data_IF_880791924276
#
_entry.id   IF_880791924276
#
_cell.length_a   1.000
_cell.length_b   1.000
_cell.length_c   1.000
_cell.angle_alpha   90.00
_cell.angle_beta   90.00
_cell.angle_gamma   90.00
#
_symmetry.space_group_name_H-M   'P 1'
#
loop_
_entity.id
_entity.type
_entity.pdbx_description
1 polymer ?
#
# COMPACT_ATOMS: atom_id res chain seq x y z
N UNK A 1 -40.20 26.05 1.20
CA UNK A 1 -39.36 25.88 1.81
C UNK A 1 -38.01 25.32 1.52
N UNK A 2 -36.98 26.46 1.01
CA UNK A 2 -36.09 26.86 0.04
C UNK A 2 -34.75 26.00 1.02
N UNK A 3 -33.77 25.02 0.19
CA UNK A 3 -32.72 24.40 0.95
C UNK A 3 -31.58 25.65 1.19
N UNK A 4 -31.86 26.89 0.89
CA UNK A 4 -31.52 27.89 1.19
C UNK A 4 -31.50 28.77 2.61
N UNK A 5 -32.40 28.24 3.03
CA UNK A 5 -32.88 28.51 4.60
C UNK A 5 -32.00 27.66 5.26
N UNK A 6 -31.84 26.23 5.08
CA UNK A 6 -31.16 25.29 5.75
C UNK A 6 -29.83 25.55 5.75
N UNK A 7 -29.17 25.87 4.70
CA UNK A 7 -27.78 26.29 4.69
C UNK A 7 -27.28 27.39 5.79
N UNK A 8 -28.17 28.29 5.18
CA UNK A 8 -28.13 30.02 6.49
C UNK A 8 -28.43 29.69 7.95
N UNK A 9 -29.56 28.98 7.68
CA UNK A 9 -29.50 28.02 9.49
C UNK A 9 -28.44 27.23 10.23
N UNK A 10 -27.56 26.33 9.24
CA UNK A 10 -26.74 25.64 9.49
C UNK A 10 -25.15 26.26 10.19
N UNK A 11 -25.01 27.88 8.63
CA UNK A 11 -24.34 28.62 9.44
C UNK A 11 -24.07 29.25 10.93
N UNK A 12 -25.43 29.89 10.36
CA UNK A 12 -25.34 30.76 12.34
C UNK A 12 -25.43 29.45 13.42
N UNK A 13 -25.76 28.31 13.13
CA UNK A 13 -25.76 27.04 14.15
C UNK A 13 -24.02 27.09 14.73
N UNK A 14 -22.78 26.95 13.33
CA UNK A 14 -21.78 26.62 13.46
C UNK A 14 -20.94 27.80 13.86
N UNK A 15 -21.21 29.36 13.64
CA UNK A 15 -20.64 30.36 14.14
C UNK A 15 -20.67 30.66 15.35
N UNK A 16 -22.15 30.25 16.05
CA UNK A 16 -22.32 30.08 17.46
C UNK A 16 -21.53 28.94 18.38
N UNK A 17 -21.46 27.98 17.64
CA UNK A 17 -20.61 27.38 18.42
C UNK A 17 -19.05 27.68 18.56
N UNK A 18 -18.51 27.97 17.47
CA UNK A 18 -16.77 28.39 16.60
C UNK A 18 -16.68 29.77 17.87
N UNK A 19 -18.06 30.85 17.85
CA UNK A 19 -17.71 31.56 18.93
C UNK A 19 -17.44 31.25 20.50
N UNK A 20 -18.38 30.17 20.98
CA UNK A 20 -18.15 29.47 21.89
C UNK A 20 -16.97 28.81 22.75
N UNK A 21 -16.07 28.33 21.89
CA UNK A 21 -15.27 27.37 21.76
C UNK A 21 -14.16 28.33 21.69
N UNK A 22 -13.66 29.25 21.29
CA UNK A 22 -12.69 29.67 21.06
C UNK A 22 -12.65 30.71 22.54
N UNK A 23 -13.19 30.60 23.90
CA UNK A 23 -13.03 31.23 24.64
C UNK A 23 -12.04 29.82 26.10
N UNK A 24 -11.81 28.74 25.33
CA UNK A 24 -11.30 27.31 26.21
C UNK A 24 -10.11 26.52 25.59
N UNK A 25 -9.09 27.56 24.58
CA UNK A 25 -8.21 27.02 23.79
C UNK A 25 -6.78 27.81 24.40
N UNK A 26 -6.66 28.62 25.43
CA UNK A 26 -5.89 29.07 25.66
C UNK A 26 -5.14 29.08 27.26
N UNK A 27 -4.64 27.75 26.88
CA UNK A 27 -3.69 27.50 28.41
C UNK A 27 -3.15 26.65 28.66
N UNK A 28 -2.21 26.58 28.23
CA UNK A 28 -0.85 25.36 28.22
C UNK A 28 0.05 25.39 29.69
N UNK A 29 -0.11 24.53 30.24
CA UNK A 29 0.70 24.41 31.32
C UNK A 29 1.98 23.97 31.04
N UNK A 30 3.26 24.66 31.75
CA UNK A 30 4.34 24.37 31.27
C UNK A 30 5.13 23.31 31.99
N UNK A 31 6.75 22.55 31.23
CA UNK A 31 7.17 20.91 31.87
C UNK A 31 7.60 20.93 33.25
N UNK A 32 7.11 19.96 34.10
CA UNK A 32 6.85 19.67 34.92
C UNK A 32 8.52 18.83 34.91
N UNK A 33 9.74 18.77 35.87
CA UNK A 33 10.80 18.18 36.16
C UNK A 33 10.83 17.31 36.64
N UNK A 34 11.63 16.00 35.95
CA UNK A 34 11.89 14.58 36.86
C UNK A 34 13.29 15.00 37.15
N UNK A 35 13.39 14.17 38.46
CA UNK A 35 14.41 13.94 39.79
C UNK A 35 15.81 13.11 39.08
N UNK A 36 16.88 13.07 39.43
CA UNK A 36 18.18 12.31 39.53
C UNK A 36 17.93 10.68 40.23
N UNK A 37 18.22 9.94 39.69
CA UNK A 37 19.47 8.71 40.59
C UNK A 37 19.52 7.47 39.83
N UNK A 38 20.48 7.11 40.45
CA UNK A 38 21.85 6.95 40.60
C UNK A 38 22.54 6.03 39.13
N UNK A 39 24.18 6.41 39.03
CA UNK A 39 25.05 5.41 38.29
C UNK A 39 25.52 4.57 39.10
N UNK A 40 25.70 3.34 38.02
CA UNK A 40 25.81 2.63 38.40
C UNK A 40 27.03 1.47 37.45
N UNK A 41 28.46 1.58 37.94
CA UNK A 41 29.31 1.71 36.91
C UNK A 41 29.69 0.26 36.75
N UNK A 42 29.40 -0.71 35.42
CA UNK A 42 30.07 -1.74 34.86
C UNK A 42 30.07 -1.80 33.88
N UNK A 43 31.37 -2.41 33.19
CA UNK A 43 31.70 -2.24 31.78
C UNK A 43 31.16 -3.53 31.05
N UNK A 44 29.99 -2.88 29.90
CA UNK A 44 29.94 -3.75 28.91
C UNK A 44 29.97 -3.18 27.75
N UNK A 45 30.53 -3.81 26.84
CA UNK A 45 30.37 -3.65 25.33
C UNK A 45 29.25 -3.56 24.58
N UNK A 46 28.41 -2.43 25.40
CA UNK A 46 27.21 -2.54 24.28
C UNK A 46 27.66 -1.18 23.63
N UNK A 47 27.04 -1.35 21.99
CA UNK A 47 27.02 -0.33 21.21
C UNK A 47 25.73 0.95 21.50
N UNK A 48 26.80 1.99 22.03
CA UNK A 48 26.22 3.09 22.36
C UNK A 48 24.27 3.59 21.64
N UNK A 49 23.43 3.67 22.84
CA UNK A 49 22.43 3.82 22.44
C UNK A 49 22.12 5.11 21.49
N UNK A 50 21.90 4.17 20.30
CA UNK A 50 21.43 5.87 19.04
C UNK A 50 20.65 6.60 19.67
N UNK A 51 21.37 8.29 19.77
CA UNK A 51 20.29 9.11 20.11
C UNK A 51 18.74 9.39 19.06
N UNK A 52 17.99 9.98 19.09
CA UNK A 52 17.12 10.52 18.38
C UNK A 52 17.98 11.47 17.32
N UNK A 53 18.83 12.30 18.09
CA UNK A 53 19.60 13.47 17.43
C UNK A 53 20.59 12.67 16.39
N UNK A 54 20.94 11.62 16.48
CA UNK A 54 21.99 11.23 16.23
C UNK A 54 21.52 10.51 14.69
N UNK A 55 20.42 9.82 14.28
CA UNK A 55 19.09 9.26 13.90
C UNK A 55 18.78 10.47 12.64
N UNK A 56 18.88 11.31 13.67
CA UNK A 56 18.33 13.22 12.64
C UNK A 56 19.43 13.74 11.75
N UNK A 57 20.64 13.26 12.47
CA UNK A 57 21.74 13.71 12.00
C UNK A 57 22.14 13.13 10.28
N UNK A 58 21.68 11.78 10.46
CA UNK A 58 21.66 10.33 10.01
C UNK A 58 20.82 10.86 8.69
N UNK A 59 19.71 11.34 9.05
CA UNK A 59 18.73 11.66 7.73
C UNK A 59 18.96 13.27 6.88
N UNK A 60 19.54 13.97 7.70
CA UNK A 60 20.72 15.05 7.50
C UNK A 60 21.76 14.79 6.78
N UNK A 61 22.44 13.77 6.41
CA UNK A 61 23.21 13.50 5.53
C UNK A 61 24.76 13.82 6.14
N UNK A 62 24.96 14.41 7.67
CA UNK A 62 25.97 14.87 8.08
C UNK A 62 26.72 13.59 9.07
N UNK A 63 27.54 13.25 7.90
CA UNK A 63 28.81 11.99 8.34
C UNK A 63 28.40 11.05 9.62
N UNK A 64 29.06 9.93 9.08
CA UNK A 64 28.88 8.53 9.57
C UNK A 64 30.23 8.39 10.25
N UNK A 65 29.64 7.88 11.97
CA UNK A 65 30.45 7.45 12.53
C UNK A 65 30.92 6.11 12.04
N UNK A 66 32.28 5.81 12.04
CA UNK A 66 33.57 5.14 11.05
C UNK A 66 32.64 3.96 12.21
N UNK A 67 32.15 2.88 11.06
CA UNK A 67 31.88 1.15 11.30
C UNK A 67 32.91 0.80 10.19
N UNK A 68 34.06 0.14 10.67
CA UNK A 68 34.79 -0.76 10.11
C UNK A 68 34.10 -1.20 9.08
N UNK A 69 34.26 -0.76 7.70
CA UNK A 69 33.96 -1.09 6.35
C UNK A 69 34.35 -2.57 6.26
N UNK A 70 33.20 -3.40 6.13
CA UNK A 70 33.65 -4.92 5.59
C UNK A 70 34.56 -4.93 3.93
N UNK A 71 35.17 -6.37 4.48
CA UNK A 71 36.46 -6.07 3.03
C UNK A 71 35.67 -6.00 1.80
N UNK A 72 36.17 -5.22 0.61
CA UNK A 72 36.00 -5.30 -0.60
C UNK A 72 36.30 -6.56 -0.76
N UNK A 73 34.98 -7.13 -1.61
CA UNK A 73 34.56 -8.45 -2.35
C UNK A 73 36.21 -7.84 -3.99
N UNK A 74 36.94 -8.20 -4.20
CA UNK A 74 37.47 -8.44 -4.75
C UNK A 74 36.45 -8.55 -6.54
N UNK A 75 35.96 -7.40 -7.06
CA UNK A 75 35.35 -7.51 -8.70
C UNK A 75 35.97 -8.83 -9.41
N UNK A 76 35.18 -9.48 -9.94
CA UNK A 76 36.05 -10.74 -10.87
C UNK A 76 36.49 -9.56 -12.03
N UNK A 77 37.63 -9.65 -12.44
CA UNK A 77 37.58 -8.98 -13.54
C UNK A 77 37.19 -10.01 -14.99
N UNK A 78 36.19 -9.60 -15.44
CA UNK A 78 35.48 -9.95 -16.51
C UNK A 78 36.47 -9.71 -17.67
N UNK A 79 36.54 -10.76 -18.32
CA UNK A 79 36.57 -10.63 -20.25
C UNK A 79 35.49 -10.31 -20.75
N UNK A 80 35.41 -8.87 -21.17
CA UNK A 80 34.21 -8.42 -21.91
C UNK A 80 34.37 -8.58 -22.95
N UNK A 81 33.85 -9.86 -23.68
CA UNK A 81 34.24 -9.79 -25.45
C UNK A 81 33.11 -9.09 -26.08
N UNK A 82 33.11 -8.30 -26.74
CA UNK A 82 32.45 -6.90 -27.10
C UNK A 82 32.11 -7.86 -28.81
N UNK A 83 30.40 -8.26 -28.67
CA UNK A 83 30.19 -8.94 -29.59
C UNK A 83 29.59 -8.12 -30.73
N UNK A 84 29.04 -6.58 -30.13
CA UNK A 84 28.66 -5.74 -31.30
C UNK A 84 29.48 -5.55 -32.31
N UNK A 85 30.99 -5.49 -32.18
CA UNK A 85 31.29 -4.96 -33.69
C UNK A 85 31.80 -6.01 -34.64
N UNK A 86 30.98 -7.46 -34.44
CA UNK A 86 30.99 -8.25 -35.58
C UNK A 86 29.82 -9.10 -36.33
N UNK A 87 28.62 -7.90 -35.56
CA UNK A 87 27.10 -8.02 -36.22
C UNK A 87 27.33 -7.79 -37.62
N UNK A 88 26.96 -8.41 -38.65
CA UNK A 88 26.90 -7.96 -39.88
C UNK A 88 25.74 -6.82 -40.08
N UNK A 89 25.60 -5.74 -40.41
CA UNK A 89 24.40 -5.20 -40.62
C UNK A 89 23.29 -5.97 -41.79
N UNK A 90 21.99 -6.35 -40.83
CA UNK A 90 20.69 -6.94 -41.39
C UNK A 90 20.20 -6.25 -42.25
N UNK A 91 20.53 -5.62 -43.68
CA UNK A 91 19.73 -5.20 -44.30
C UNK A 91 19.51 -5.96 -45.82
N UNK A 92 18.76 -6.90 -44.93
CA UNK A 92 17.59 -8.06 -45.70
C UNK A 92 16.80 -6.93 -46.17
N UNK A 93 16.57 -6.57 -47.49
CA UNK A 93 15.42 -6.10 -47.81
C UNK A 93 14.31 -6.98 -47.59
N UNK A 94 13.47 -6.96 -46.96
CA UNK A 94 12.22 -7.28 -46.49
C UNK A 94 11.22 -8.05 -48.09
N UNK A 95 11.41 -9.16 -48.20
CA UNK A 95 11.02 -10.53 -49.12
C UNK A 95 9.47 -10.47 -49.10
N UNK A 96 9.11 -9.66 -50.47
CA UNK A 96 8.25 -9.37 -50.80
C UNK A 96 7.02 -10.86 -51.02
N UNK A 97 6.81 -11.07 -49.76
CA UNK A 97 6.01 -12.08 -49.93
C UNK A 97 4.55 -12.15 -50.39
N UNK A 98 4.33 -12.81 -51.30
CA UNK A 98 2.96 -12.48 -52.00
C UNK A 98 1.75 -13.40 -51.49
N UNK A 99 1.21 -12.38 -50.37
CA UNK A 99 0.03 -13.01 -49.53
C UNK A 99 -1.10 -13.35 -50.12
N UNK A 100 -1.24 -14.80 -50.68
CA UNK A 100 -2.75 -15.18 -51.16
C UNK A 100 -3.33 -15.53 -49.85
N UNK A 101 -4.29 -14.30 -49.81
CA UNK A 101 -5.50 -14.03 -48.94
C UNK A 101 -6.56 -15.47 -49.29
N UNK A 102 -6.87 -16.30 -50.47
CA UNK A 102 -7.26 -17.47 -50.20
C UNK A 102 -7.09 -18.60 -49.61
N UNK A 103 -6.24 -19.05 -49.23
CA UNK A 103 -4.96 -20.17 -48.57
C UNK A 103 -5.37 -19.61 -46.92
N UNK A 104 -5.21 -18.51 -46.77
CA UNK A 104 -5.74 -17.78 -45.13
C UNK A 104 -7.57 -18.26 -44.91
N UNK A 105 -8.30 -17.45 -46.04
CA UNK A 105 -9.52 -17.77 -45.69
C UNK A 105 -10.20 -19.30 -45.43
N UNK A 106 -9.20 -20.27 -46.08
CA UNK A 106 -9.15 -21.78 -45.78
C UNK A 106 -8.55 -22.14 -44.20
N UNK A 107 -7.49 -21.89 -43.96
CA UNK A 107 -6.90 -21.79 -42.93
C UNK A 107 -8.01 -21.35 -41.57
N UNK A 108 -8.62 -20.19 -41.70
CA UNK A 108 -9.56 -19.47 -40.64
C UNK A 108 -10.69 -20.40 -40.97
N UNK A 109 -11.59 -21.21 -42.10
CA UNK A 109 -12.48 -21.69 -42.29
C UNK A 109 -12.58 -22.75 -41.41
N UNK A 110 -11.41 -23.83 -41.08
CA UNK A 110 -10.46 -25.22 -40.64
C UNK A 110 -10.92 -24.39 -39.27
N UNK A 111 -10.00 -23.55 -38.65
CA UNK A 111 -9.89 -23.31 -37.78
C UNK A 111 -11.27 -22.86 -36.52
N UNK A 112 -12.07 -22.19 -37.35
CA UNK A 112 -13.77 -22.30 -37.03
C UNK A 112 -14.52 -23.40 -37.23
N UNK A 113 -14.23 -24.05 -37.72
CA UNK A 113 -14.88 -25.96 -37.95
C UNK A 113 -14.27 -26.56 -36.70
N UNK A 114 -13.12 -26.41 -36.44
CA UNK A 114 -12.18 -27.29 -35.13
C UNK A 114 -12.90 -26.67 -33.82
N UNK A 115 -12.76 -25.37 -33.89
CA UNK A 115 -13.42 -24.81 -32.48
C UNK A 115 -14.58 -25.06 -32.09
N UNK A 116 -15.44 -25.07 -33.09
CA UNK A 116 -17.16 -25.59 -33.20
C UNK A 116 -17.03 -26.90 -32.94
N UNK A 117 -16.50 -27.70 -33.37
CA UNK A 117 -16.39 -29.10 -32.69
C UNK A 117 -16.02 -29.61 -31.70
N UNK A 118 -14.38 -28.61 -30.97
CA UNK A 118 -14.23 -28.66 -29.83
C UNK A 118 -15.34 -28.05 -28.59
N UNK A 119 -15.91 -27.07 -29.10
CA UNK A 119 -17.05 -26.33 -28.12
C UNK A 119 -18.04 -27.73 -27.73
N UNK A 120 -18.58 -28.55 -28.75
CA UNK A 120 -19.29 -29.45 -28.39
C UNK A 120 -18.73 -31.07 -27.59
N UNK A 121 -17.66 -30.98 -28.01
CA UNK A 121 -16.89 -31.66 -26.65
C UNK A 121 -17.44 -31.47 -24.96
N UNK A 122 -17.55 -33.32 -24.64
CA UNK A 122 -17.99 -32.76 -23.12
C UNK A 122 -16.64 -31.77 -22.01
N UNK A 123 -15.71 -31.55 -22.63
CA UNK A 123 -14.20 -31.38 -22.09
C UNK A 123 -14.47 -30.05 -22.00
N UNK A 124 -15.06 -29.70 -23.42
CA UNK A 124 -15.87 -28.00 -22.78
C UNK A 124 -16.37 -27.27 -21.82
N UNK A 125 -17.39 -28.12 -21.76
CA UNK A 125 -18.64 -27.45 -20.38
C UNK A 125 -16.95 -27.31 -19.22
N UNK A 126 -16.46 -28.23 -19.18
CA UNK A 126 -15.63 -27.96 -17.71
C UNK A 126 -14.43 -26.83 -18.11
N UNK A 127 -13.85 -26.69 -18.85
CA UNK A 127 -12.94 -25.54 -18.99
C UNK A 127 -13.78 -24.30 -18.65
N UNK A 128 -13.19 -23.72 -17.34
CA UNK A 128 -13.77 -22.14 -16.87
C UNK A 128 -13.40 -21.15 -18.23
N UNK A 129 -14.65 -20.41 -18.55
CA UNK A 129 -13.93 -19.13 -19.53
C UNK A 129 -12.98 -18.32 -18.88
N UNK A 130 -12.02 -17.95 -19.56
CA UNK A 130 -11.22 -16.76 -19.37
C UNK A 130 -11.41 -15.61 -18.79
N UNK A 131 -11.47 -15.85 -17.58
CA UNK A 131 -12.27 -14.74 -16.39
C UNK A 131 -12.66 -15.69 -15.35
N UNK A 132 -13.32 -16.63 -15.28
CA UNK A 132 -13.50 -17.82 -13.98
C UNK A 132 -12.40 -18.10 -13.24
N UNK A 133 -12.32 -17.54 -11.81
CA UNK A 133 -11.43 -17.53 -10.90
C UNK A 133 -12.01 -18.92 -10.58
N UNK A 134 -11.52 -20.07 -11.33
CA UNK A 134 -11.27 -20.85 -10.59
C UNK A 134 -11.15 -21.20 -8.89
N UNK A 135 -12.66 -21.01 -8.45
CA UNK A 135 -12.44 -21.38 -6.74
C UNK A 135 -12.28 -22.97 -6.53
N UNK A 136 -10.98 -23.49 -6.40
CA UNK A 136 -10.92 -24.45 -6.02
C UNK A 136 -10.91 -24.92 -5.20
N UNK A 137 -12.04 -25.68 -4.68
CA UNK A 137 -13.03 -26.22 -3.15
C UNK A 137 -12.02 -26.03 -1.80
N UNK A 138 -10.77 -26.07 -2.15
CA UNK A 138 -9.59 -26.43 -1.40
C UNK A 138 -9.39 -25.14 -0.40
N UNK A 139 -9.97 -24.04 -1.20
CA UNK A 139 -9.44 -22.63 -0.91
C UNK A 139 -10.95 -22.20 0.30
N UNK A 140 -11.73 -22.84 0.24
CA UNK A 140 -13.40 -22.03 0.96
C UNK A 140 -12.79 -21.74 2.60
N UNK A 141 -12.18 -22.37 3.11
CA UNK A 141 -11.71 -22.27 4.25
C UNK A 141 -10.97 -20.85 4.35
N UNK A 142 -9.93 -20.48 3.89
CA UNK A 142 -8.93 -19.46 3.68
C UNK A 142 -10.41 -17.93 3.27
N UNK A 143 -11.86 -18.45 3.05
CA UNK A 143 -13.06 -17.24 2.57
C UNK A 143 -13.27 -16.72 4.42
N UNK A 144 -11.74 -16.04 5.17
CA UNK A 144 -12.51 -15.95 6.58
C UNK A 144 -13.37 -14.19 5.82
N UNK A 145 -14.46 -14.29 6.21
CA UNK A 145 -15.52 -13.39 6.00
C UNK A 145 -15.14 -12.18 7.12
N UNK A 146 -14.11 -10.95 6.55
CA UNK A 146 -13.74 -9.72 7.33
C UNK A 146 -14.93 -9.44 7.86
N UNK A 147 -15.55 -9.83 9.39
CA UNK A 147 -16.21 -9.46 10.03
C UNK A 147 -16.09 -7.94 10.50
N UNK A 148 -16.70 -7.12 9.33
CA UNK A 148 -16.36 -5.47 9.99
C UNK A 148 -17.15 -5.36 11.31
N UNK A 149 -16.06 -4.67 12.11
CA UNK A 149 -16.35 -4.85 13.41
C UNK A 149 -17.18 -3.50 13.24
N UNK A 150 -18.94 -3.41 13.32
CA UNK A 150 -19.33 -2.68 13.30
C UNK A 150 -19.43 -2.11 15.21
N UNK A 151 -18.66 -1.74 15.39
CA UNK A 151 -19.01 -0.49 16.69
C UNK A 151 -20.03 0.42 16.35
N UNK A 152 -21.33 0.15 16.98
CA UNK A 152 -22.76 1.21 17.00
C UNK A 152 -22.68 2.17 17.82
N UNK A 153 -21.31 3.11 17.97
CA UNK A 153 -21.34 3.96 18.10
C UNK A 153 -22.79 4.84 18.52
N UNK A 154 -23.34 4.79 17.60
CA UNK A 154 -24.93 6.10 17.38
C UNK A 154 -25.47 5.20 18.57
N UNK A 155 -25.37 3.95 19.27
CA UNK A 155 -26.07 3.07 20.42
C UNK A 155 -25.56 3.82 21.74
N UNK A 156 -23.99 4.14 21.63
CA UNK A 156 -23.47 4.19 22.69
C UNK A 156 -23.94 5.38 23.56
N UNK A 157 -23.71 6.53 22.25
CA UNK A 157 -23.89 7.78 22.61
C UNK A 157 -25.24 8.36 23.53
N UNK A 158 -26.28 7.43 23.28
CA UNK A 158 -27.33 7.54 24.26
C UNK A 158 -27.03 7.44 25.64
N UNK A 159 -26.04 6.70 26.14
CA UNK A 159 -25.56 6.30 27.37
C UNK A 159 -24.73 7.28 28.47
N UNK A 160 -25.03 7.49 29.18
CA UNK A 160 -23.38 8.86 29.98
C UNK A 160 -22.31 7.80 29.58
N UNK A 161 -22.51 6.69 30.01
CA UNK A 161 -20.78 5.74 30.28
C UNK A 161 -20.57 5.52 29.00
N UNK A 162 -21.36 5.43 28.01
CA UNK A 162 -21.14 4.75 26.73
C UNK A 162 -20.52 6.31 25.58
N UNK A 163 -21.15 7.36 26.31
CA UNK A 163 -20.50 8.46 25.32
C UNK A 163 -19.13 8.75 25.78
N UNK A 164 -18.89 8.57 27.04
CA UNK A 164 -17.16 8.80 27.30
C UNK A 164 -16.28 7.28 26.72
N UNK A 165 -17.03 6.08 26.22
CA UNK A 165 -16.37 5.33 26.01
C UNK A 165 -16.11 5.50 24.44
N UNK A 166 -17.38 5.96 23.76
CA UNK A 166 -17.20 6.67 22.36
C UNK A 166 -15.88 7.67 21.88
N UNK A 167 -16.33 8.55 23.08
CA UNK A 167 -15.14 9.95 23.32
C UNK A 167 -13.96 9.42 23.12
N UNK A 168 -13.76 8.33 24.20
CA UNK A 168 -12.21 7.66 24.45
C UNK A 168 -11.85 7.42 22.80
N UNK A 169 -12.70 6.30 22.12
CA UNK A 169 -12.47 5.73 21.00
C UNK A 169 -12.52 6.68 20.44
N UNK A 170 -13.01 7.62 19.74
CA UNK A 170 -12.54 8.89 18.42
C UNK A 170 -11.26 9.16 18.89
N UNK A 171 -10.88 9.48 20.25
CA UNK A 171 -9.41 9.88 20.51
C UNK A 171 -8.45 8.74 19.97
N UNK A 172 -8.76 7.79 20.07
CA UNK A 172 -7.93 6.45 20.17
C UNK A 172 -8.07 6.71 18.21
N UNK A 173 -8.75 6.41 17.60
CA UNK A 173 -9.08 6.32 16.10
C UNK A 173 -8.12 7.59 15.22
N UNK A 174 -8.80 9.20 15.97
CA UNK A 174 -8.41 10.19 15.22
C UNK A 174 -6.78 10.65 16.25
N UNK A 175 -6.16 9.66 16.47
CA UNK A 175 -4.84 10.21 16.45
C UNK A 175 -4.01 9.84 15.71
N UNK A 176 -3.63 10.85 14.98
CA UNK A 176 -3.12 11.11 13.67
C UNK A 176 -1.18 10.43 13.98
N UNK A 177 -0.92 9.35 13.25
CA UNK A 177 -0.11 9.71 12.42
C UNK A 177 -0.44 10.80 11.34
#
# INVERSE_FOLDING_TARGET
MDFQFWIWLIIVVITLIARANKKKAGQAPPPENIPNKPQRSQPSTQPKPITFEDLLREIQGEKTLSKPAPPKPKEPEYDFVDYDDNIPDEIEDLEDVDYDHNKDEKAFQTYEAALKEAEKSPLAKEIPSVGSVMRSEHFKEYNIKKKKASFNFLNELKDPKGFKKAFIMSEILNKKY
#
